data_IF_269286330790
#
_entry.id   IF_269286330790
#
_cell.length_a   1.000
_cell.length_b   1.000
_cell.length_c   1.000
_cell.angle_alpha   90.00
_cell.angle_beta   90.00
_cell.angle_gamma   90.00
#
_symmetry.space_group_name_H-M   'P 1'
#
loop_
_entity.id
_entity.type
_entity.pdbx_description
1 polymer ?
#
# COMPACT_ATOMS: atom_id res chain seq x y z
N UNK A 1 -8.75 2.03 -35.62
CA UNK A 1 -7.56 1.42 -34.98
C UNK A 1 -6.75 2.49 -33.95
N UNK A 2 -6.69 3.82 -35.34
CA UNK A 2 -6.19 5.05 -34.38
C UNK A 2 -6.82 5.14 -32.81
N UNK A 3 -8.16 5.03 -32.81
CA UNK A 3 -8.12 4.99 -31.26
C UNK A 3 -7.46 4.15 -30.30
N UNK A 4 -7.79 3.30 -30.89
CA UNK A 4 -7.29 2.22 -29.68
C UNK A 4 -5.72 2.28 -29.70
N UNK A 5 -4.85 2.82 -30.63
CA UNK A 5 -3.49 2.48 -30.57
C UNK A 5 -3.25 4.17 -29.17
N UNK A 6 -4.42 5.52 -29.33
CA UNK A 6 -4.23 5.96 -28.83
C UNK A 6 -4.38 5.76 -27.31
N UNK A 7 -5.86 5.04 -27.07
CA UNK A 7 -5.92 4.47 -25.78
C UNK A 7 -4.91 3.85 -25.35
N UNK A 8 -4.22 2.73 -25.67
CA UNK A 8 -3.39 2.03 -25.40
C UNK A 8 -1.81 2.81 -24.87
N UNK A 9 -1.77 4.06 -25.78
CA UNK A 9 -0.63 4.95 -25.07
C UNK A 9 -0.91 5.37 -23.82
N UNK A 10 -2.28 6.04 -23.18
CA UNK A 10 -2.55 6.51 -22.28
C UNK A 10 -2.88 5.65 -21.35
N UNK A 11 -3.16 4.66 -20.93
CA UNK A 11 -4.28 3.47 -20.82
C UNK A 11 -2.88 2.59 -19.86
N UNK A 12 -1.94 2.82 -20.72
CA UNK A 12 -1.00 1.85 -19.94
C UNK A 12 -1.63 0.30 -19.61
N UNK A 13 -1.86 -0.01 -20.48
CA UNK A 13 -2.77 -1.46 -19.63
C UNK A 13 -1.92 -2.28 -19.71
N UNK A 14 -1.92 -3.65 -18.77
CA UNK A 14 -0.48 -4.74 -18.90
C UNK A 14 -1.39 -5.81 -17.58
N UNK A 15 -0.58 -6.82 -17.69
CA UNK A 15 -1.08 -8.21 -16.73
C UNK A 15 -1.01 -7.85 -15.50
N UNK A 16 -0.40 -6.85 -14.85
CA UNK A 16 -0.31 -5.87 -13.49
C UNK A 16 -1.22 -5.25 -13.08
N UNK A 17 -2.66 -4.98 -13.61
CA UNK A 17 -3.89 -4.38 -13.79
C UNK A 17 -4.97 -5.14 -12.78
N UNK A 18 -5.93 -4.64 -12.09
CA UNK A 18 -6.83 -5.33 -11.68
C UNK A 18 -7.68 -5.46 -13.08
N UNK A 19 -8.13 -6.85 -13.29
CA UNK A 19 -8.80 -6.99 -13.99
C UNK A 19 -10.18 -7.97 -13.90
N UNK A 20 -11.52 -7.33 -14.64
CA UNK A 20 -12.72 -8.42 -14.43
C UNK A 20 -12.37 -9.90 -15.21
N UNK A 21 -12.48 -10.60 -14.19
CA UNK A 21 -12.72 -12.64 -15.14
C UNK A 21 -14.07 -12.61 -15.41
N UNK A 22 -14.81 -11.88 -15.54
CA UNK A 22 -15.84 -12.17 -16.85
C UNK A 22 -15.63 -11.64 -18.05
N UNK A 23 -14.88 -10.24 -18.08
CA UNK A 23 -15.37 -10.03 -19.57
C UNK A 23 -14.03 -9.30 -19.84
N UNK A 24 -12.93 -9.49 -18.90
CA UNK A 24 -11.15 -9.06 -19.50
C UNK A 24 -11.11 -7.64 -19.45
N UNK A 25 -12.31 -6.59 -18.70
CA UNK A 25 -11.77 -5.67 -18.46
C UNK A 25 -10.41 -5.03 -17.99
N UNK A 26 -9.67 -4.41 -18.36
CA UNK A 26 -8.81 -3.59 -17.28
C UNK A 26 -9.34 -2.69 -16.46
N UNK A 27 -8.88 -2.57 -15.07
CA UNK A 27 -9.19 -1.47 -14.54
C UNK A 27 -8.06 -0.45 -13.94
N UNK A 28 -7.85 0.23 -13.95
CA UNK A 28 -6.47 0.78 -13.66
C UNK A 28 -6.28 0.59 -11.91
N UNK A 29 -7.39 0.52 -10.74
CA UNK A 29 -7.16 0.17 -9.52
C UNK A 29 -8.64 -0.44 -9.35
N UNK A 30 -8.50 -1.66 -8.22
CA UNK A 30 -9.37 -2.49 -8.04
C UNK A 30 -10.80 -1.87 -7.56
N UNK A 31 -10.64 -0.28 -6.91
CA UNK A 31 -12.15 0.65 -6.99
C UNK A 31 -12.44 0.78 -8.31
N UNK A 32 -12.27 0.88 -9.50
CA UNK A 32 -12.49 0.85 -11.02
C UNK A 32 -13.68 -0.44 -10.93
N UNK A 33 -12.68 -1.53 -10.44
CA UNK A 33 -12.53 -3.14 -10.49
C UNK A 33 -14.60 -3.47 -10.15
N UNK A 34 -14.22 -2.64 -8.86
CA UNK A 34 -15.60 -2.99 -7.87
C UNK A 34 -16.76 -1.99 -8.10
N UNK A 35 -16.32 -0.74 -9.15
CA UNK A 35 -17.40 -0.40 -9.49
C UNK A 35 -18.30 -0.99 -10.54
N UNK A 36 -17.12 -1.62 -11.65
CA UNK A 36 -17.82 -2.07 -12.68
C UNK A 36 -18.46 -3.85 -12.50
N UNK A 37 -18.08 -4.23 -10.95
CA UNK A 37 -19.14 -5.46 -10.60
C UNK A 37 -19.80 -5.31 -9.66
N UNK A 38 -19.96 -4.17 -8.82
CA UNK A 38 -21.14 -4.33 -7.81
C UNK A 38 -21.28 -2.99 -7.51
N UNK A 39 -20.52 -1.89 -8.32
CA UNK A 39 -20.97 -0.56 -7.69
C UNK A 39 -21.98 0.06 -8.29
N UNK A 40 -22.27 1.25 -8.79
CA UNK A 40 -23.57 2.18 -8.59
C UNK A 40 -24.21 1.99 -10.11
N UNK A 41 -23.26 2.10 -11.16
CA UNK A 41 -23.30 1.91 -12.45
C UNK A 41 -22.05 0.52 -13.15
N UNK A 42 -22.54 -0.47 -12.54
CA UNK A 42 -22.09 -1.81 -12.64
C UNK A 42 -21.95 -2.45 -14.04
N UNK A 43 -21.46 -2.98 -14.96
CA UNK A 43 -21.49 -3.71 -16.33
C UNK A 43 -22.47 -4.83 -16.24
N UNK A 44 -24.10 -4.84 -16.30
CA UNK A 44 -25.41 -5.77 -16.44
C UNK A 44 -24.66 -6.86 -15.95
N UNK A 45 -24.09 -7.56 -17.00
CA UNK A 45 -23.55 -9.25 -17.36
C UNK A 45 -22.90 -9.71 -16.07
N UNK A 46 -21.83 -8.75 -16.19
CA UNK A 46 -20.76 -9.06 -14.90
C UNK A 46 -21.58 -8.91 -13.85
N UNK A 47 -22.71 -7.83 -13.28
CA UNK A 47 -22.77 -7.44 -12.21
C UNK A 47 -23.83 -8.87 -11.80
N UNK A 48 -24.27 -9.36 -12.56
CA UNK A 48 -25.29 -10.64 -12.52
C UNK A 48 -24.70 -12.09 -12.18
N UNK A 49 -23.77 -12.02 -13.30
CA UNK A 49 -22.89 -13.22 -12.63
C UNK A 49 -21.83 -13.34 -11.71
N UNK A 50 -21.93 -11.53 -11.57
CA UNK A 50 -20.69 -11.46 -9.61
C UNK A 50 -21.59 -11.58 -8.73
N UNK A 51 -22.75 -11.41 -8.99
CA UNK A 51 -24.00 -11.95 -7.72
C UNK A 51 -24.00 -13.27 -7.06
N UNK A 52 -24.32 -13.89 -7.90
CA UNK A 52 -24.24 -15.24 -8.01
C UNK A 52 -22.53 -16.53 -8.08
N UNK A 53 -21.30 -15.54 -8.24
CA UNK A 53 -20.22 -16.54 -8.10
C UNK A 53 -19.38 -15.52 -7.71
N UNK A 54 -19.23 -14.37 -7.66
CA UNK A 54 -18.19 -13.46 -7.02
C UNK A 54 -18.04 -13.23 -5.50
N UNK A 55 -16.83 -13.16 -4.73
CA UNK A 55 -16.66 -12.81 -3.77
C UNK A 55 -16.16 -11.32 -3.43
N UNK A 56 -16.99 -10.77 -2.74
CA UNK A 56 -16.96 -9.14 -2.32
C UNK A 56 -15.74 -8.84 -1.80
N UNK A 57 -15.16 -9.69 -1.46
CA UNK A 57 -13.77 -9.34 -0.25
C UNK A 57 -12.59 -9.54 -1.29
N UNK A 58 -12.40 -10.87 -1.95
CA UNK A 58 -10.92 -10.64 -2.99
C UNK A 58 -11.42 -10.46 -4.53
N UNK A 59 -12.73 -10.03 -4.72
CA UNK A 59 -12.82 -9.72 -6.25
C UNK A 59 -12.92 -11.29 -7.08
N UNK A 60 -12.70 -12.51 -6.49
CA UNK A 60 -12.68 -13.79 -7.51
C UNK A 60 -14.07 -13.97 -7.82
N UNK A 61 -13.82 -14.34 -8.92
CA UNK A 61 -14.96 -15.53 -9.80
C UNK A 61 -15.04 -17.10 -9.73
N UNK A 62 -15.94 -17.42 -8.44
CA UNK A 62 -15.54 -19.10 -8.31
C UNK A 62 -16.69 -19.77 -9.39
N UNK A 63 -16.20 -20.92 -9.93
CA UNK A 63 -16.65 -21.92 -10.65
C UNK A 63 -18.60 -22.52 -10.81
N UNK A 64 -18.58 -22.47 -9.15
CA UNK A 64 -20.06 -22.44 -8.50
C UNK A 64 -20.45 -21.45 -7.41
N UNK A 65 -21.74 -21.87 -7.22
CA UNK A 65 -22.75 -21.17 -6.29
C UNK A 65 -21.95 -21.54 -4.88
N UNK A 66 -21.95 -23.11 -4.84
CA UNK A 66 -21.41 -24.26 -3.71
C UNK A 66 -19.90 -23.52 -3.38
N UNK A 67 -18.77 -23.64 -4.27
CA UNK A 67 -17.77 -22.97 -4.26
C UNK A 67 -17.16 -21.50 -3.67
N UNK A 68 -18.51 -20.95 -4.12
CA UNK A 68 -18.36 -19.63 -3.74
C UNK A 68 -19.02 -19.59 -2.04
N UNK A 69 -20.01 -20.25 -1.55
CA UNK A 69 -20.02 -20.31 -0.11
C UNK A 69 -18.82 -21.46 0.80
N UNK A 70 -18.25 -22.12 0.36
CA UNK A 70 -17.26 -22.84 1.02
C UNK A 70 -15.91 -21.80 1.06
N UNK A 71 -15.55 -20.99 -0.06
CA UNK A 71 -14.74 -20.06 -0.18
C UNK A 71 -14.94 -18.56 0.97
N UNK A 72 -16.13 -18.17 1.15
CA UNK A 72 -16.68 -17.24 1.90
C UNK A 72 -15.95 -17.62 3.34
N UNK A 73 -16.55 -18.67 3.70
CA UNK A 73 -15.69 -18.83 4.95
C UNK A 73 -14.36 -19.04 5.02
N UNK A 74 -13.59 -19.48 4.19
CA UNK A 74 -12.55 -19.16 4.29
C UNK A 74 -11.35 -18.02 3.37
N UNK A 75 -12.64 -17.33 3.05
CA UNK A 75 -11.63 -16.23 2.43
C UNK A 75 -10.86 -15.43 3.43
N UNK A 76 -9.33 -15.30 3.18
CA UNK A 76 -8.58 -14.60 4.31
C UNK A 76 -9.05 -13.21 4.43
N UNK A 77 -9.68 -12.44 3.89
CA UNK A 77 -10.33 -11.67 3.86
C UNK A 77 -11.55 -11.25 3.97
N UNK A 78 -12.36 -12.25 4.86
CA UNK A 78 -13.54 -12.34 5.92
C UNK A 78 -13.41 -12.09 6.69
N UNK A 79 -13.56 -10.57 7.60
CA UNK A 79 -13.57 -10.36 8.91
C UNK A 79 -12.85 -11.10 9.90
N UNK A 80 -11.15 -10.32 9.51
CA UNK A 80 -10.25 -11.22 11.07
C UNK A 80 -10.34 -9.36 11.51
N UNK A 81 -10.55 -10.48 12.69
CA UNK A 81 -10.34 -9.66 14.06
C UNK A 81 -8.97 -9.21 14.10
N UNK A 82 -8.60 -7.95 14.65
CA UNK A 82 -7.05 -7.05 15.29
C UNK A 82 -7.13 -7.89 16.68
N UNK A 83 -6.52 -9.11 17.12
CA UNK A 83 -5.74 -9.23 18.00
C UNK A 83 -4.74 -9.11 18.46
N UNK A 84 -4.40 -7.70 19.41
CA UNK A 84 -3.18 -7.44 20.09
C UNK A 84 -2.54 -8.40 20.73
N UNK A 85 -1.32 -8.55 20.24
CA UNK A 85 -0.71 -10.09 21.09
C UNK A 85 -0.35 -8.36 22.32
N UNK A 86 -0.35 -9.49 23.61
CA UNK A 86 -0.23 -8.70 25.25
C UNK A 86 0.84 -8.30 25.53
N UNK A 87 0.76 -6.99 25.96
CA UNK A 87 1.33 -5.98 25.96
C UNK A 87 2.90 -7.00 26.70
N UNK A 88 4.11 -6.79 25.62
CA UNK A 88 5.40 -7.24 26.49
C UNK A 88 5.83 -5.64 26.72
N UNK A 89 5.75 -5.07 27.57
CA UNK A 89 6.86 -4.01 27.91
C UNK A 89 8.08 -4.51 27.45
N UNK A 90 8.32 -3.34 26.77
CA UNK A 90 10.15 -2.66 26.19
C UNK A 90 11.28 -4.06 26.44
N UNK A 91 10.76 -5.09 25.32
CA UNK A 91 12.58 -5.29 25.16
C UNK A 91 12.65 -5.59 23.81
N UNK A 92 14.03 -4.83 23.38
CA UNK A 92 14.14 -5.05 21.78
C UNK A 92 14.93 -6.63 21.71
N UNK A 93 13.43 -7.32 21.32
CA UNK A 93 14.44 -8.90 21.05
C UNK A 93 14.88 -8.64 19.66
N UNK A 94 15.87 -8.62 19.72
CA UNK A 94 16.81 -8.95 18.77
C UNK A 94 17.27 -10.54 18.12
N UNK A 95 15.86 -11.14 17.52
CA UNK A 95 15.91 -12.31 16.95
C UNK A 95 15.69 -11.59 15.58
N UNK A 96 17.16 -12.12 15.12
CA UNK A 96 17.55 -11.54 14.03
C UNK A 96 16.52 -11.72 12.63
N UNK A 97 15.81 -10.93 12.60
CA UNK A 97 14.96 -10.67 11.83
C UNK A 97 14.80 -10.67 10.43
N UNK A 98 14.75 -11.91 9.52
CA UNK A 98 14.55 -12.58 8.32
C UNK A 98 13.26 -11.62 7.65
N UNK A 99 12.55 -10.74 7.83
CA UNK A 99 11.79 -9.89 7.70
C UNK A 99 12.56 -8.94 6.63
N UNK A 100 11.96 -9.13 5.21
CA UNK A 100 12.70 -8.08 4.34
C UNK A 100 12.13 -6.51 4.51
N UNK A 101 10.70 -6.34 5.20
CA UNK A 101 9.71 -5.29 5.13
C UNK A 101 9.02 -5.15 6.30
N UNK A 102 9.14 -3.33 7.04
CA UNK A 102 8.87 -3.14 8.48
C UNK A 102 7.68 -2.24 7.61
N UNK A 103 6.56 -1.94 8.41
CA UNK A 103 5.44 -0.96 8.16
C UNK A 103 5.95 0.04 9.23
N UNK A 104 5.37 1.66 8.67
CA UNK A 104 5.87 2.57 10.04
C UNK A 104 4.31 3.25 9.62
N UNK A 105 3.85 3.65 11.05
CA UNK A 105 2.96 4.78 11.12
C UNK A 105 3.20 5.67 12.50
N UNK A 106 2.66 6.82 12.28
CA UNK A 106 2.81 8.06 13.65
C UNK A 106 1.68 8.33 14.11
N UNK A 107 1.44 8.40 14.93
CA UNK A 107 0.26 9.69 15.25
C UNK A 107 1.28 11.03 15.39
N UNK A 108 0.14 11.89 15.11
CA UNK A 108 0.29 13.15 14.69
C UNK A 108 -0.03 14.26 15.31
N UNK A 109 0.41 15.38 16.24
CA UNK A 109 -0.26 16.17 17.12
C UNK A 109 -0.01 17.70 16.64
N UNK A 110 -0.58 18.49 16.57
CA UNK A 110 -0.58 19.88 16.17
C UNK A 110 0.82 20.63 16.76
N UNK A 111 1.68 21.06 15.79
CA UNK A 111 3.37 21.62 15.93
C UNK A 111 2.95 23.12 15.78
N UNK A 112 1.82 23.50 15.87
CA UNK A 112 1.42 25.21 15.64
C UNK A 112 2.02 26.02 15.04
N UNK A 113 2.24 25.54 13.70
CA UNK A 113 2.68 26.24 12.29
C UNK A 113 1.66 27.15 11.80
N UNK A 114 1.71 28.36 10.91
CA UNK A 114 1.08 29.46 10.67
C UNK A 114 -0.19 28.81 10.25
N UNK A 115 -1.62 29.11 10.87
CA UNK A 115 -3.02 28.79 10.52
C UNK A 115 -3.01 26.86 11.01
N UNK A 116 -2.08 26.66 12.27
CA UNK A 116 -2.75 25.19 12.30
C UNK A 116 -1.80 23.71 11.31
N UNK A 117 -0.84 24.72 10.29
CA UNK A 117 -0.54 23.43 9.58
C UNK A 117 1.04 22.31 9.55
N UNK A 118 1.49 22.70 10.74
CA UNK A 118 2.58 21.20 10.90
C UNK A 118 2.16 20.66 12.00
N UNK A 119 2.22 19.50 11.58
CA UNK A 119 2.05 18.66 12.62
C UNK A 119 3.34 17.71 13.06
N UNK A 120 3.28 17.33 14.00
CA UNK A 120 4.99 16.91 14.87
C UNK A 120 4.87 15.55 15.02
N UNK A 121 5.29 14.61 15.18
CA UNK A 121 5.41 13.19 15.61
C UNK A 121 5.00 12.82 16.89
N UNK A 122 4.33 12.45 17.49
CA UNK A 122 3.97 12.13 19.26
C UNK A 122 3.93 10.84 19.84
N UNK A 123 3.67 9.90 18.52
CA UNK A 123 4.04 8.26 18.51
C UNK A 123 4.06 7.56 17.38
N UNK A 124 5.14 6.63 17.62
CA UNK A 124 5.48 6.11 16.25
C UNK A 124 5.54 4.68 16.63
N UNK A 125 4.81 3.79 15.65
CA UNK A 125 5.10 2.71 15.66
C UNK A 125 5.29 2.03 14.16
N UNK A 126 6.33 0.78 14.22
CA UNK A 126 6.46 0.02 13.43
C UNK A 126 6.80 -1.52 13.38
N UNK A 127 5.99 -2.66 12.74
CA UNK A 127 6.10 -3.70 12.69
C UNK A 127 6.69 -4.55 11.36
N UNK A 128 7.25 -5.33 12.02
CA UNK A 128 7.78 -6.68 10.94
C UNK A 128 6.24 -7.23 9.86
N UNK A 129 6.86 -8.00 9.14
CA UNK A 129 6.09 -8.91 8.20
C UNK A 129 4.89 -9.74 9.03
N UNK A 130 5.10 -10.35 10.01
CA UNK A 130 4.32 -10.90 11.08
C UNK A 130 3.62 -10.16 12.00
N UNK A 131 3.51 -8.79 11.70
CA UNK A 131 2.60 -7.70 12.82
C UNK A 131 3.11 -7.82 14.08
N UNK A 132 4.65 -8.13 14.44
CA UNK A 132 5.29 -8.07 15.91
C UNK A 132 5.62 -6.44 15.56
N UNK A 133 5.46 -6.31 16.97
CA UNK A 133 6.22 -4.47 17.24
C UNK A 133 7.74 -4.71 17.44
N UNK A 134 8.16 -3.68 16.58
CA UNK A 134 9.93 -3.84 16.51
C UNK A 134 9.92 -2.46 17.02
N UNK A 135 9.34 -2.18 17.21
CA UNK A 135 9.65 -0.08 17.85
C UNK A 135 8.48 0.08 17.89
N UNK A 136 8.04 0.73 19.46
CA UNK A 136 6.87 1.41 19.30
C UNK A 136 7.16 2.42 20.54
N UNK A 137 7.46 3.50 20.32
CA UNK A 137 7.71 4.85 21.48
C UNK A 137 6.23 6.08 21.36
N UNK A 138 6.74 6.69 22.40
CA UNK A 138 6.34 8.45 22.16
C UNK A 138 7.29 9.44 21.89
N UNK A 139 7.29 9.90 21.01
CA UNK A 139 8.47 11.21 20.70
C UNK A 139 8.28 12.36 21.79
N UNK A 140 9.40 13.08 22.41
CA UNK A 140 9.59 14.02 22.79
C UNK A 140 9.62 15.04 21.29
N UNK A 141 8.80 15.99 20.84
CA UNK A 141 8.70 17.05 19.90
C UNK A 141 9.84 17.99 20.33
N UNK A 142 10.64 17.98 19.41
CA UNK A 142 11.41 19.63 19.73
C UNK A 142 11.06 20.93 19.77
N UNK A 143 9.26 21.23 19.82
CA UNK A 143 8.84 22.35 19.69
C UNK A 143 7.64 22.03 20.65
N UNK A 144 6.81 23.54 21.48
CA UNK A 144 5.80 23.25 22.21
C UNK A 144 4.52 22.64 21.27
N UNK A 145 3.95 21.74 21.40
CA UNK A 145 2.54 21.48 21.45
C UNK A 145 1.34 21.84 22.09
N UNK A 146 0.76 22.47 20.75
CA UNK A 146 -0.08 23.60 21.52
C UNK A 146 -1.21 22.83 21.83
N UNK A 147 -1.54 21.57 20.81
CA UNK A 147 -2.59 20.93 20.89
C UNK A 147 -2.51 19.30 20.63
N UNK A 148 -3.03 18.56 21.68
CA UNK A 148 -2.67 16.73 21.89
C UNK A 148 -3.40 16.41 20.66
N UNK A 149 -4.70 17.03 20.19
CA UNK A 149 -5.58 16.12 19.42
C UNK A 149 -6.69 14.93 20.36
N UNK A 150 -6.56 14.81 21.98
CA UNK A 150 -6.61 14.08 22.55
C UNK A 150 -7.61 13.53 22.47
N UNK A 151 -8.75 13.67 22.16
CA UNK A 151 -9.99 12.65 21.91
C UNK A 151 -9.66 11.34 20.58
N UNK A 152 -8.59 11.94 19.78
CA UNK A 152 -8.33 11.09 18.34
C UNK A 152 -7.13 10.53 18.93
N UNK A 153 -6.28 11.37 19.29
CA UNK A 153 -4.96 10.68 19.46
C UNK A 153 -4.64 9.70 21.23
N UNK A 154 -5.54 10.21 21.69
CA UNK A 154 -5.11 9.75 23.50
C UNK A 154 -4.12 10.08 24.35
N UNK A 155 -3.52 11.01 23.66
CA UNK A 155 -1.89 11.35 24.18
C UNK A 155 -1.84 12.72 24.73
N UNK A 156 -1.50 12.56 26.26
CA UNK A 156 -1.17 13.79 27.51
C UNK A 156 0.19 14.28 27.32
N UNK A 157 0.23 15.59 27.91
CA UNK A 157 1.21 16.02 27.80
C UNK A 157 2.33 15.59 28.75
N UNK A 158 2.01 14.60 29.69
CA UNK A 158 2.98 13.60 30.36
C UNK A 158 3.58 12.83 29.44
N UNK A 159 2.96 11.47 28.10
CA UNK A 159 3.55 10.93 27.51
C UNK A 159 4.83 11.79 27.02
N UNK A 160 5.20 12.99 26.24
CA UNK A 160 5.77 13.60 25.23
C UNK A 160 6.94 14.29 26.02
N UNK A 161 6.49 14.29 27.41
CA UNK A 161 7.39 14.69 28.22
C UNK A 161 8.49 13.85 28.43
N UNK A 162 7.85 12.47 28.68
CA UNK A 162 8.53 11.63 28.90
C UNK A 162 8.92 10.70 27.94
N UNK A 163 8.57 11.11 26.66
CA UNK A 163 9.29 10.58 25.57
C UNK A 163 10.47 10.60 25.21
N UNK A 164 10.99 9.76 23.98
CA UNK A 164 12.13 9.34 23.69
C UNK A 164 12.73 10.84 22.54
N UNK A 165 13.87 11.16 23.06
CA UNK A 165 13.98 12.25 21.85
C UNK A 165 14.03 12.06 20.62
N UNK A 166 13.58 12.92 19.56
CA UNK A 166 13.21 12.92 18.35
C UNK A 166 14.64 12.15 17.50
N UNK A 167 15.96 12.66 18.02
CA UNK A 167 16.80 12.26 17.56
C UNK A 167 17.11 10.88 17.61
N UNK A 168 17.13 10.26 18.86
CA UNK A 168 17.03 8.77 18.98
C UNK A 168 16.52 8.21 18.15
N UNK A 169 14.94 8.26 18.07
CA UNK A 169 13.93 8.14 16.91
C UNK A 169 14.37 8.01 16.17
N UNK A 170 14.51 8.59 15.04
CA UNK A 170 15.34 8.60 13.91
C UNK A 170 16.42 7.60 13.71
N UNK A 171 17.46 7.52 14.33
CA UNK A 171 18.34 6.46 14.86
C UNK A 171 18.04 5.17 14.67
N UNK A 172 16.79 5.03 15.45
CA UNK A 172 16.77 3.38 15.77
C UNK A 172 15.36 2.89 14.08
N UNK A 173 14.84 4.00 13.62
CA UNK A 173 14.20 3.88 12.56
C UNK A 173 14.94 3.69 11.60
N UNK A 174 16.60 4.50 11.38
CA UNK A 174 17.14 4.14 10.20
C UNK A 174 17.97 2.82 10.40
N UNK A 175 18.33 2.37 11.84
CA UNK A 175 18.78 1.07 11.94
C UNK A 175 17.93 -0.13 11.72
N UNK A 176 16.30 0.10 11.97
CA UNK A 176 15.77 -1.02 11.61
C UNK A 176 15.35 -0.83 9.90
N UNK A 177 15.35 -0.02 9.12
CA UNK A 177 15.50 0.28 7.92
C UNK A 177 16.30 -0.34 6.98
N UNK A 178 17.66 0.27 7.86
CA UNK A 178 18.84 -0.03 6.54
C UNK A 178 19.42 -1.18 7.39
N UNK A 179 19.49 -1.78 7.88
CA UNK A 179 19.67 -3.46 8.85
C UNK A 179 21.26 -3.59 8.09
N UNK A 180 22.13 -2.66 9.11
CA UNK A 180 23.78 -2.61 8.94
C UNK A 180 23.89 -2.66 7.65
N UNK A 181 22.99 -1.84 6.35
CA UNK A 181 23.54 -1.02 5.32
C UNK A 181 23.45 0.31 5.66
N UNK A 182 24.54 1.25 4.74
CA UNK A 182 24.73 2.41 4.88
C UNK A 182 23.66 3.03 3.99
N UNK A 183 22.84 4.09 4.27
CA UNK A 183 21.95 4.45 3.61
C UNK A 183 22.29 4.63 1.37
N UNK A 184 23.56 5.61 1.49
CA UNK A 184 24.24 5.66 0.32
C UNK A 184 24.37 4.57 -0.23
N UNK A 185 24.72 3.54 0.11
CA UNK A 185 25.01 1.91 -0.66
C UNK A 185 23.63 1.48 -1.39
N UNK A 186 22.65 2.05 -0.68
CA UNK A 186 20.73 1.38 -1.55
C UNK A 186 21.09 1.78 -2.36
N UNK A 187 20.88 0.74 -3.47
CA UNK A 187 20.76 1.10 -5.02
C UNK A 187 19.91 0.00 -5.11
N UNK A 188 19.07 -0.77 -4.54
CA UNK A 188 18.61 -1.42 -5.31
C UNK A 188 17.12 -1.85 -4.61
N UNK A 189 15.75 -2.49 -4.93
CA UNK A 189 15.13 -3.33 -3.70
C UNK A 189 15.57 -4.40 -3.23
N UNK A 190 15.91 -4.96 -4.65
CA UNK A 190 16.47 -6.64 -4.88
C UNK A 190 18.08 -6.72 -4.06
N UNK A 191 18.69 -5.76 -3.61
CA UNK A 191 20.19 -5.97 -3.52
C UNK A 191 19.97 -5.18 -2.08
N UNK A 192 20.45 -6.09 -1.02
CA UNK A 192 21.29 -5.62 0.12
C UNK A 192 20.77 -6.06 1.43
N UNK A 193 20.82 -5.66 2.19
CA UNK A 193 20.10 -6.05 3.80
C UNK A 193 19.03 -4.68 4.01
N UNK A 194 18.74 -3.86 3.29
CA UNK A 194 18.15 -2.67 3.61
C UNK A 194 16.23 -3.50 3.16
N UNK A 195 15.37 -2.90 4.25
CA UNK A 195 14.53 -3.47 4.31
C UNK A 195 13.18 -2.49 3.78
N UNK A 196 12.57 -3.13 2.81
CA UNK A 196 11.05 -2.22 1.85
C UNK A 196 10.31 -1.36 3.42
N UNK A 197 9.95 -0.21 2.88
CA UNK A 197 9.51 0.58 4.01
C UNK A 197 8.00 0.68 3.21
N UNK A 198 7.17 -0.03 3.89
CA UNK A 198 5.35 0.25 4.26
C UNK A 198 4.36 0.71 5.25
N UNK A 199 3.36 1.76 4.46
CA UNK A 199 3.02 2.56 4.94
C UNK A 199 1.36 3.03 4.85
N UNK A 200 0.66 4.28 5.25
CA UNK A 200 0.03 5.03 4.45
C UNK A 200 0.52 6.54 4.56
N UNK A 201 0.66 7.29 3.31
CA UNK A 201 0.77 8.81 3.67
C UNK A 201 2.12 9.11 4.08
N UNK A 202 3.31 8.22 3.96
CA UNK A 202 4.31 8.56 4.58
C UNK A 202 5.00 9.45 4.47
N UNK A 203 5.23 10.01 3.19
CA UNK A 203 5.92 11.74 3.19
C UNK A 203 5.81 12.57 4.19
N UNK A 204 4.37 12.98 5.02
CA UNK A 204 4.40 13.96 5.42
C UNK A 204 4.87 13.21 7.30
N UNK A 205 4.68 11.81 7.34
CA UNK A 205 5.10 11.34 8.52
C UNK A 205 6.98 11.39 8.39
N UNK A 206 7.91 10.79 7.42
CA UNK A 206 9.15 11.19 7.13
C UNK A 206 9.59 12.26 7.45
N UNK A 207 8.63 13.54 7.29
CA UNK A 207 9.09 14.50 7.45
C UNK A 207 8.91 15.01 8.19
N UNK A 208 7.85 14.72 9.30
CA UNK A 208 7.98 15.18 10.97
C UNK A 208 8.99 14.67 11.81
N UNK A 209 9.50 13.45 10.98
CA UNK A 209 10.19 12.55 11.84
C UNK A 209 11.78 13.17 11.03
N UNK A 210 12.11 14.23 10.06
CA UNK A 210 13.20 14.53 9.51
C UNK A 210 14.21 13.07 9.01
N UNK A 211 13.32 12.20 8.14
CA UNK A 211 13.84 11.00 7.56
C UNK A 211 13.87 11.06 6.29
N UNK A 212 14.88 10.70 5.68
CA UNK A 212 14.64 10.67 3.62
C UNK A 212 15.45 9.07 3.92
N UNK A 213 14.50 8.57 2.82
CA UNK A 213 14.48 6.89 2.61
C UNK A 213 14.82 6.70 0.77
N UNK A 214 15.19 5.99 -0.01
CA UNK A 214 14.96 5.83 -0.87
C UNK A 214 13.74 5.60 -1.78
N UNK A 215 13.19 5.95 -2.65
CA UNK A 215 11.62 6.47 -2.85
C UNK A 215 11.06 5.05 -3.81
N UNK A 216 12.13 4.03 -4.11
CA UNK A 216 12.23 2.71 -4.55
C UNK A 216 12.05 1.67 -3.50
N UNK A 217 12.54 2.20 -2.30
CA UNK A 217 11.71 1.02 -0.69
C UNK A 217 10.84 1.42 -0.47
N UNK A 218 10.10 2.64 -0.86
CA UNK A 218 8.48 2.85 -0.40
C UNK A 218 7.81 2.36 -1.09
N UNK A 219 6.87 1.73 -0.32
CA UNK A 219 5.44 1.14 -0.14
C UNK A 219 4.20 1.95 0.13
N UNK A 220 3.85 3.36 -0.11
CA UNK A 220 2.58 3.90 0.00
C UNK A 220 1.54 3.37 -0.51
N UNK A 221 0.62 3.21 0.34
CA UNK A 221 -0.75 2.55 -0.06
C UNK A 221 -1.51 3.48 -0.25
N UNK A 222 -1.17 4.68 0.12
CA UNK A 222 -2.24 5.80 -0.27
C UNK A 222 -1.50 6.58 -1.99
N UNK A 223 -0.65 5.78 -2.57
CA UNK A 223 0.27 6.52 -4.08
C UNK A 223 0.15 5.23 -4.98
N UNK A 224 -0.31 4.07 -4.29
CA UNK A 224 -0.50 2.88 -5.14
C UNK A 224 -1.09 2.61 -6.27
N UNK A 225 -1.19 3.04 -7.10
CA UNK A 225 -2.42 2.91 -8.15
C UNK A 225 -3.71 1.97 -7.74
N UNK A 226 -3.15 1.16 -7.94
CA UNK A 226 -4.34 -0.49 -7.60
C UNK A 226 -5.13 -0.11 -6.67
N UNK A 227 -4.65 0.58 -5.82
CA UNK A 227 -5.38 0.96 -4.44
C UNK A 227 -6.27 2.64 -4.27
N UNK A 228 -6.06 3.14 -5.67
CA UNK A 228 -6.11 4.68 -5.70
C UNK A 228 -7.84 4.72 -6.26
N UNK A 229 -8.47 5.51 -5.79
CA UNK A 229 -9.87 6.23 -6.17
C UNK A 229 -9.54 6.67 -7.64
N UNK A 230 -10.75 6.04 -8.08
CA UNK A 230 -11.01 6.58 -9.86
C UNK A 230 -10.61 7.67 -10.66
N UNK A 231 -10.66 8.72 -9.58
CA UNK A 231 -9.89 9.94 -9.81
C UNK A 231 -8.62 10.36 -9.70
N UNK A 232 -7.70 8.75 -8.95
CA UNK A 232 -6.18 9.24 -8.60
C UNK A 232 -6.52 10.29 -7.66
N UNK A 233 -7.27 10.23 -6.49
CA UNK A 233 -6.84 10.29 -5.06
C UNK A 233 -6.50 9.35 -4.51
N UNK A 234 -6.21 9.81 -3.03
CA UNK A 234 -6.23 8.60 -2.11
C UNK A 234 -7.58 8.15 -1.44
N UNK A 235 -7.21 6.60 -1.47
CA UNK A 235 -8.29 6.75 -0.34
C UNK A 235 -8.23 6.44 1.25
N UNK A 236 -8.98 6.43 1.85
CA UNK A 236 -8.27 6.74 3.43
C UNK A 236 -7.90 5.25 3.61
N UNK A 237 -7.27 5.02 4.87
CA UNK A 237 -6.73 3.84 5.37
C UNK A 237 -7.88 2.92 5.73
N UNK A 238 -8.77 3.24 6.50
CA UNK A 238 -10.21 3.31 7.01
C UNK A 238 -10.41 2.40 5.89
N UNK A 239 -10.81 3.29 4.92
CA UNK A 239 -11.95 2.95 3.61
C UNK A 239 -11.01 1.24 2.63
N UNK A 240 -9.90 1.86 2.51
CA UNK A 240 -8.79 0.23 2.30
C UNK A 240 -9.03 -1.01 3.42
N UNK A 241 -8.83 -0.87 5.05
CA UNK A 241 -9.14 -1.81 5.44
C UNK A 241 -9.97 -2.91 5.24
N UNK A 242 -11.43 -2.10 5.42
CA UNK A 242 -12.43 -2.36 5.32
C UNK A 242 -12.67 -2.93 4.13
N UNK A 243 -12.48 -2.33 3.23
CA UNK A 243 -12.54 -3.01 1.63
C UNK A 243 -11.93 -4.07 1.38
N UNK A 244 -10.65 -4.16 1.59
CA UNK A 244 -10.27 -5.21 0.99
C UNK A 244 -9.44 -5.90 2.03
N UNK A 245 -9.23 -5.71 3.28
CA UNK A 245 -9.31 -6.53 4.48
C UNK A 245 -10.94 -6.78 5.57
N UNK A 246 -11.55 -6.14 5.38
CA UNK A 246 -12.71 -7.02 6.00
C UNK A 246 -13.18 -6.43 7.34
N UNK A 247 -12.34 -5.37 7.84
CA UNK A 247 -12.29 -5.09 9.22
C UNK A 247 -12.01 -3.34 8.99
N UNK A 248 -12.78 -3.01 10.46
CA UNK A 248 -12.80 -1.72 10.90
C UNK A 248 -11.44 -0.96 11.90
N UNK A 249 -10.43 -0.32 11.24
CA UNK A 249 -9.63 0.40 12.25
C UNK A 249 -10.30 1.72 12.53
N UNK A 250 -9.38 2.04 13.19
CA UNK A 250 -9.31 3.75 13.93
C UNK A 250 -10.96 3.62 14.20
N UNK A 251 -11.35 3.26 15.63
CA UNK A 251 -12.56 3.30 16.09
C UNK A 251 -12.61 3.58 17.58
N UNK A 252 -12.66 5.14 17.79
CA UNK A 252 -12.17 5.44 18.97
C UNK A 252 -10.70 6.59 18.86
N UNK A 253 -10.37 5.90 19.57
CA UNK A 253 -8.55 6.22 19.90
C UNK A 253 -7.53 6.04 19.07
N UNK A 254 -6.65 6.40 18.13
CA UNK A 254 -5.87 5.68 16.94
C UNK A 254 -4.97 5.42 17.69
N UNK A 255 -4.60 3.69 17.48
CA UNK A 255 -3.34 3.55 17.35
C UNK A 255 -2.58 3.01 16.68
N UNK A 256 -1.21 3.98 16.29
CA UNK A 256 -0.27 3.70 15.20
C UNK A 256 -0.34 2.14 15.30
N UNK A 257 -0.15 1.37 16.13
CA UNK A 257 0.08 -0.10 15.62
C UNK A 257 -1.29 -0.55 14.93
N UNK A 258 -2.35 -0.57 15.00
CA UNK A 258 -3.88 -0.66 13.93
C UNK A 258 -3.37 -0.11 12.76
N UNK A 259 -2.70 0.98 12.31
CA UNK A 259 -2.33 1.63 11.15
C UNK A 259 -0.92 0.85 10.17
N UNK A 260 -0.16 0.30 11.06
CA UNK A 260 0.91 -0.51 10.56
C UNK A 260 0.50 -1.75 10.32
N UNK A 261 -0.15 -2.34 10.90
CA UNK A 261 -0.93 -3.61 10.96
C UNK A 261 -1.56 -3.68 9.65
N UNK A 262 -2.74 -2.60 9.70
CA UNK A 262 -3.35 -2.78 8.20
C UNK A 262 -2.44 -2.62 6.85
N UNK A 263 -1.77 -1.94 6.94
CA UNK A 263 -1.05 -1.40 5.67
C UNK A 263 0.18 -2.43 5.38
N UNK A 264 0.68 -3.44 6.31
CA UNK A 264 1.42 -4.14 5.94
C UNK A 264 0.53 -5.60 5.64
N UNK A 265 -0.84 -5.99 5.91
CA UNK A 265 -1.84 -6.58 5.25
C UNK A 265 -1.90 -5.83 3.93
N UNK A 266 -2.53 -4.49 3.64
CA UNK A 266 -2.77 -4.46 2.47
C UNK A 266 -1.27 -4.86 1.49
N UNK A 267 -0.31 -4.19 1.96
CA UNK A 267 0.73 -4.96 1.42
C UNK A 267 0.94 -5.96 1.03
N UNK A 268 1.38 -6.62 1.66
CA UNK A 268 0.95 -8.98 1.88
C UNK A 268 0.08 -9.01 0.96
N UNK A 269 -1.13 -8.20 0.75
CA UNK A 269 -2.39 -8.64 -0.47
C UNK A 269 -1.77 -8.19 -1.68
N UNK A 270 -1.28 -6.62 -1.87
CA UNK A 270 -0.71 -6.36 -3.10
C UNK A 270 0.40 -7.22 -4.00
N UNK A 271 1.28 -8.05 -2.72
CA UNK A 271 2.90 -8.41 -3.12
C UNK A 271 2.13 -10.10 -3.29
N UNK A 272 0.97 -10.52 -3.26
CA UNK A 272 0.72 -11.73 -2.96
C UNK A 272 -0.33 -11.91 -4.61
N UNK A 273 -0.36 -10.68 -5.38
CA UNK A 273 -0.92 -11.32 -6.60
C UNK A 273 -0.04 -12.14 -7.56
N UNK A 274 -0.63 -13.03 -8.43
CA UNK A 274 -0.54 -13.69 -9.62
C UNK A 274 -0.42 -13.13 -10.51
N UNK A 275 0.91 -12.17 -10.77
CA UNK A 275 0.87 -12.16 -12.34
C UNK A 275 1.88 -12.71 -13.02
N UNK A 276 1.93 -13.04 -14.26
CA UNK A 276 2.80 -13.43 -15.16
C UNK A 276 4.17 -12.70 -15.13
N UNK A 277 5.15 -13.49 -15.38
CA UNK A 277 6.60 -12.93 -14.97
C UNK A 277 7.10 -11.80 -16.42
N UNK A 278 7.22 -10.92 -16.31
CA UNK A 278 7.63 -9.85 -16.79
C UNK A 278 9.14 -9.64 -16.92
N UNK A 279 10.04 -9.72 -17.65
CA UNK A 279 11.58 -9.36 -17.68
C UNK A 279 11.41 -8.03 -17.16
N UNK A 280 10.81 -7.27 -17.53
CA UNK A 280 10.49 -5.37 -18.21
C UNK A 280 9.41 -5.20 -17.82
N UNK A 281 9.38 -5.33 -16.31
CA UNK A 281 7.26 -5.14 -16.59
C UNK A 281 6.86 -3.60 -16.05
N UNK A 282 7.61 -2.71 -16.08
CA UNK A 282 7.17 -0.96 -15.87
C UNK A 282 7.76 -0.70 -17.32
N UNK A 283 6.83 0.21 -17.69
CA UNK A 283 6.98 1.17 -18.64
C UNK A 283 8.32 1.95 -18.98
N UNK A 284 8.51 2.70 -17.39
CA UNK A 284 9.88 3.30 -17.40
C UNK A 284 11.08 2.25 -17.45
N UNK A 285 11.07 0.87 -18.18
CA UNK A 285 12.55 0.67 -18.27
C UNK A 285 12.96 0.97 -19.67
N UNK A 286 14.07 1.33 -19.62
CA UNK A 286 14.73 1.50 -21.21
C UNK A 286 14.14 1.01 -22.52
N UNK A 287 14.56 -0.70 -22.01
CA UNK A 287 14.29 -1.32 -22.94
C UNK A 287 12.59 -1.14 -23.43
N UNK A 288 11.62 -0.72 -22.59
CA UNK A 288 9.98 -0.47 -23.01
C UNK A 288 9.70 1.04 -23.77
N UNK A 289 10.59 1.93 -23.52
CA UNK A 289 10.34 3.32 -24.25
C UNK A 289 10.02 3.43 -25.64
N UNK A 290 10.32 2.87 -26.70
CA UNK A 290 9.49 2.50 -27.59
C UNK A 290 8.58 1.77 -28.06
N UNK A 291 8.32 1.22 -27.37
CA UNK A 291 6.94 0.12 -27.73
C UNK A 291 5.70 0.68 -27.89
N UNK A 292 5.41 2.37 -27.17
CA UNK A 292 4.26 2.86 -28.21
C UNK A 292 4.61 3.92 -28.50
N UNK A 293 6.07 4.38 -29.28
CA UNK A 293 6.23 5.54 -29.66
C UNK A 293 5.33 5.84 -31.01
N UNK A 294 5.60 7.36 -31.22
CA UNK A 294 5.12 7.83 -32.51
C UNK A 294 5.54 7.52 -33.66
N UNK A 295 6.36 6.82 -33.76
CA UNK A 295 6.97 6.85 -35.35
C UNK A 295 6.85 5.41 -35.35
N UNK A 296 6.35 4.73 -34.88
CA UNK A 296 5.48 2.94 -34.76
C UNK A 296 4.33 3.00 -35.22
N UNK A 297 3.35 3.96 -35.85
CA UNK A 297 2.26 4.43 -35.47
C UNK A 297 1.07 3.22 -36.62
N UNK A 298 1.86 3.39 -38.01
CA UNK A 298 1.34 2.32 -39.00
C UNK A 298 1.58 0.94 -38.32
N UNK A 299 2.61 0.47 -37.49
CA UNK A 299 3.00 -1.00 -37.11
C UNK A 299 1.86 -1.47 -36.39
N UNK A 300 1.87 0.01 -35.26
CA UNK A 300 0.69 -0.69 -33.70
C UNK A 300 -1.00 -0.21 -34.86
N UNK A 301 -0.92 0.45 -35.96
CA UNK A 301 -2.84 0.04 -36.07
C UNK A 301 -2.81 -1.35 -36.87
N UNK A 302 -1.82 -1.92 -37.28
CA UNK A 302 -1.93 -3.06 -38.02
C UNK A 302 -1.71 -4.38 -36.97
N UNK A 303 -1.61 -3.89 -35.55
CA UNK A 303 -1.52 -5.42 -34.70
C UNK A 303 -2.82 -5.62 -34.38
N UNK A 304 -3.01 -6.88 -33.51
CA UNK A 304 -4.00 -7.05 -32.74
C UNK A 304 -3.94 -6.60 -31.86
N UNK A 305 -5.33 -6.31 -30.99
CA UNK A 305 -5.71 -5.90 -29.40
C UNK A 305 -4.32 -6.80 -28.18
N UNK A 306 -4.38 -7.89 -28.82
CA UNK A 306 -3.65 -8.88 -27.56
C UNK A 306 -2.04 -8.77 -28.33
N UNK A 307 -1.49 -8.19 -29.06
CA UNK A 307 -0.49 -8.16 -29.21
C UNK A 307 0.51 -6.61 -28.97
N UNK A 308 -0.72 -6.03 -28.86
CA UNK A 308 -0.43 -4.21 -28.72
C UNK A 308 -0.21 -4.81 -27.23
N UNK A 309 -1.32 -5.23 -26.43
CA UNK A 309 -1.40 -5.73 -24.83
C UNK A 309 0.05 -6.47 -24.50
N UNK A 310 0.17 -7.27 -25.00
CA UNK A 310 1.88 -8.19 -24.77
C UNK A 310 2.94 -7.26 -24.77
N UNK A 311 3.03 -5.80 -25.53
CA UNK A 311 3.93 -5.38 -25.39
C UNK A 311 3.46 -3.84 -24.63
N UNK A 312 2.53 -3.78 -24.29
CA UNK A 312 2.08 -2.83 -23.35
C UNK A 312 2.70 -3.00 -21.63
N UNK A 313 3.37 -2.16 -20.71
CA UNK A 313 4.01 -2.21 -19.77
C UNK A 313 3.00 -1.26 -18.70
N UNK A 314 3.10 -1.61 -17.29
CA UNK A 314 2.54 -1.06 -16.22
C UNK A 314 3.50 0.80 -16.36
N UNK A 315 2.08 1.82 -15.76
CA UNK A 315 2.66 2.77 -15.22
C UNK A 315 3.13 3.09 -13.99
N UNK A 316 3.33 2.16 -13.58
CA UNK A 316 3.55 2.00 -12.14
C UNK A 316 4.37 0.55 -11.75
N UNK A 317 4.92 0.66 -10.38
CA UNK A 317 6.33 -0.52 -9.88
C UNK A 317 4.96 -1.44 -9.26
N UNK A 318 4.32 -2.58 -10.01
CA UNK A 318 3.74 -3.79 -9.46
C UNK A 318 4.01 -4.54 -8.09
N UNK A 319 3.70 -4.37 -6.42
CA UNK A 319 3.92 -4.96 -5.72
C UNK A 319 4.25 -6.26 -5.65
N UNK A 320 3.92 -7.41 -6.25
CA UNK A 320 4.11 -8.34 -7.07
C UNK A 320 5.66 -8.37 -7.17
N UNK A 321 6.15 -7.78 -7.42
CA UNK A 321 7.45 -8.07 -8.23
C UNK A 321 8.49 -8.07 -7.43
N UNK A 322 8.11 -7.66 -5.50
CA UNK A 322 9.15 -7.66 -4.15
C UNK A 322 9.08 -8.97 -4.23
N UNK A 323 8.21 -9.72 -4.15
CA UNK A 323 8.18 -11.47 -4.11
C UNK A 323 9.07 -12.25 -4.81
N UNK A 324 9.96 -11.34 -5.39
CA UNK A 324 10.82 -12.41 -6.66
C UNK A 324 12.81 -11.70 -6.19
#
# INVERSE_FOLDING_TARGET
>A
MEHLVDHMRTSYHSLHEPTCALCNKHCRSFDSLREHLIGPLPKQECEKLFKILGCKFCLSVLESPLALRLHQHRCRFSGGTMSRPANKSTTVVDNGFSSHVVALACQMVDGGGNNGSMDVCARVCMVDEYENIIFHVYVKPPIPVPNYRYENSGIGGEHLRDGMPLKQVQRRIEEFLCNGEAMWKIRSPKAGKARILVGHHLQPLLQSLHLEYPSFMIRDTAAYPPLMKTNKLSNSLKYLTQTYLGYDIQAGVQDPYEDCVATMRLYLRMRNQVHQREDYPQASDPRNWNNFAPSRQSELERMSPEAMLAISRSDYYCWCLDSM
#
